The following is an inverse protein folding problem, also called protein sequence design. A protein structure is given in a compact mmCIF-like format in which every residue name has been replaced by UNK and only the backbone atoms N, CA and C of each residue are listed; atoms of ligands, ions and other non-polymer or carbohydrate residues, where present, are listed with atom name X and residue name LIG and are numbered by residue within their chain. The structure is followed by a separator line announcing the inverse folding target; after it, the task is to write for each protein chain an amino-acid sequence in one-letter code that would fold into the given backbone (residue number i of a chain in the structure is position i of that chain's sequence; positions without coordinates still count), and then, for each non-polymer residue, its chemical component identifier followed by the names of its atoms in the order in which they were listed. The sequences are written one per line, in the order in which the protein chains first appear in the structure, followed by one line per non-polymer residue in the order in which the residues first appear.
data_IF_481938575694
#
_entry.id   IF_481938575694
#
_cell.length_a   1.000
_cell.length_b   1.000
_cell.length_c   1.000
_cell.angle_alpha   90.00
_cell.angle_beta   90.00
_cell.angle_gamma   90.00
#
_symmetry.space_group_name_H-M   'P 1'
#
loop_
_entity.id
_entity.type
_entity.pdbx_description
1 polymer ?
#
# COMPACT_ATOMS: atom_id res chain seq x y z
N UNK A 1 6.52 -37.15 0.52
CA UNK A 1 6.04 -35.68 -0.29
C UNK A 1 7.10 -34.80 0.02
N UNK A 2 7.58 -34.15 -1.03
CA UNK A 2 8.75 -32.96 -0.70
C UNK A 2 7.51 -32.00 -1.17
N UNK A 3 8.06 -31.14 -0.39
CA UNK A 3 7.29 -29.86 0.09
C UNK A 3 7.39 -28.69 -1.12
N UNK A 4 6.51 -28.63 -1.95
CA UNK A 4 6.74 -27.34 -2.98
C UNK A 4 7.37 -26.08 -2.64
N UNK A 5 8.56 -26.17 -3.10
CA UNK A 5 9.59 -25.07 -2.60
C UNK A 5 8.65 -23.85 -3.02
N UNK A 6 8.98 -22.62 -2.42
CA UNK A 6 8.22 -22.03 -2.54
C UNK A 6 9.28 -20.44 -2.35
N UNK A 7 9.84 -19.94 -3.78
CA UNK A 7 10.82 -19.07 -3.91
C UNK A 7 10.04 -17.58 -3.48
N UNK A 8 11.70 -16.69 -2.58
CA UNK A 8 11.32 -15.30 -2.54
C UNK A 8 12.31 -14.70 -3.16
N UNK A 9 11.77 -13.54 -3.72
CA UNK A 9 12.01 -12.16 -3.97
C UNK A 9 12.06 -10.83 -3.33
N UNK A 10 12.41 -10.59 -2.56
CA UNK A 10 12.14 -9.05 -1.98
C UNK A 10 12.94 -8.05 -2.42
N UNK A 11 13.26 -6.71 -1.65
CA UNK A 11 14.14 -5.49 -2.25
C UNK A 11 15.14 -5.95 -2.59
N UNK A 12 16.40 -6.43 -1.61
CA UNK A 12 17.48 -6.71 -1.64
C UNK A 12 17.75 -7.49 -3.08
N UNK A 13 17.00 -8.47 -3.87
CA UNK A 13 17.07 -9.01 -4.99
C UNK A 13 16.37 -8.20 -6.53
N UNK A 14 14.83 -7.51 -6.38
CA UNK A 14 14.67 -6.59 -7.23
C UNK A 14 15.31 -5.25 -7.29
N UNK A 15 16.33 -5.18 -6.33
CA UNK A 15 17.29 -3.49 -6.47
C UNK A 15 18.41 -3.93 -7.00
N UNK A 16 18.79 -5.28 -6.87
CA UNK A 16 20.11 -5.79 -7.44
C UNK A 16 20.06 -5.90 -8.60
N UNK A 17 19.76 -5.08 -9.87
CA UNK A 17 19.16 -4.84 -11.19
C UNK A 17 18.68 -5.74 -11.97
N UNK A 18 17.58 -6.62 -10.98
CA UNK A 18 17.24 -7.85 -11.73
C UNK A 18 15.63 -6.40 -12.16
N UNK A 19 14.91 -5.82 -11.73
CA UNK A 19 14.27 -4.76 -12.24
C UNK A 19 14.77 -3.54 -13.37
N UNK A 20 15.91 -3.35 -13.59
CA UNK A 20 16.74 -2.38 -14.21
C UNK A 20 15.77 -1.84 -15.42
N UNK A 21 15.28 -0.50 -15.58
CA UNK A 21 14.86 -0.08 -16.50
C UNK A 21 13.64 -0.05 -16.26
N UNK A 22 13.12 -1.07 -15.46
CA UNK A 22 11.45 -1.49 -15.36
C UNK A 22 10.69 -0.64 -14.19
N UNK A 23 11.45 -0.32 -13.21
CA UNK A 23 11.08 0.88 -12.14
C UNK A 23 11.51 1.86 -12.54
N UNK A 24 10.95 2.32 -13.26
CA UNK A 24 11.42 3.65 -13.93
C UNK A 24 9.95 4.86 -14.21
N UNK A 25 10.05 6.26 -13.89
CA UNK A 25 8.82 7.05 -14.31
C UNK A 25 8.85 7.06 -15.78
N UNK A 26 7.59 6.41 -15.88
CA UNK A 26 7.32 6.05 -17.75
C UNK A 26 7.65 7.77 -18.59
N UNK A 27 6.65 8.62 -17.67
CA UNK A 27 6.87 10.02 -18.32
C UNK A 27 8.62 10.81 -18.61
N UNK A 28 9.51 9.99 -17.86
CA UNK A 28 11.19 10.39 -18.16
C UNK A 28 11.52 9.48 -18.83
N UNK A 29 11.05 8.11 -19.78
CA UNK A 29 11.70 7.41 -19.99
C UNK A 29 12.06 7.33 -21.20
N UNK A 30 14.37 7.06 -21.52
CA UNK A 30 15.06 7.22 -22.83
C UNK A 30 14.32 5.92 -23.25
N UNK A 31 14.72 5.94 -24.63
CA UNK A 31 15.10 4.56 -25.53
C UNK A 31 15.80 3.99 -25.01
N UNK A 32 17.05 4.11 -24.55
CA UNK A 32 17.48 3.46 -23.56
C UNK A 32 17.10 2.62 -22.35
N UNK A 33 16.45 3.35 -21.35
CA UNK A 33 15.80 2.26 -20.64
C UNK A 33 14.79 1.61 -21.04
N UNK A 34 13.94 1.86 -22.07
CA UNK A 34 13.15 0.85 -22.73
C UNK A 34 13.81 -0.43 -23.05
N UNK A 35 14.94 -0.29 -24.05
CA UNK A 35 15.56 -1.30 -24.12
C UNK A 35 15.74 -2.14 -23.24
N UNK A 36 16.25 -1.68 -21.70
CA UNK A 36 16.83 -1.90 -20.59
C UNK A 36 15.97 -2.94 -19.78
N UNK A 37 14.96 -2.26 -19.86
CA UNK A 37 13.42 -2.59 -19.30
C UNK A 37 12.60 -4.23 -20.34
N UNK A 38 13.07 -3.91 -21.77
CA UNK A 38 13.07 -5.31 -22.57
C UNK A 38 14.00 -6.26 -21.90
N UNK A 39 15.71 -6.22 -21.74
CA UNK A 39 16.54 -7.06 -21.45
C UNK A 39 15.59 -7.53 -20.34
N UNK A 40 15.39 -6.61 -19.15
CA UNK A 40 15.56 -7.18 -17.72
C UNK A 40 14.15 -8.29 -17.56
N UNK A 41 12.67 -7.86 -18.58
CA UNK A 41 11.70 -8.91 -18.93
C UNK A 41 12.41 -10.54 -19.28
N UNK A 42 13.09 -10.35 -20.49
CA UNK A 42 14.26 -11.50 -20.87
C UNK A 42 14.91 -12.14 -19.29
N UNK A 43 15.90 -10.76 -18.95
CA UNK A 43 16.63 -11.91 -17.37
C UNK A 43 15.67 -12.40 -16.68
N UNK A 44 14.57 -12.04 -16.41
CA UNK A 44 13.46 -12.72 -15.61
C UNK A 44 12.94 -13.40 -16.01
N UNK A 45 12.49 -13.77 -16.84
CA UNK A 45 11.96 -15.10 -17.59
C UNK A 45 13.39 -16.52 -17.43
N UNK A 46 14.56 -15.88 -17.78
CA UNK A 46 15.91 -16.66 -17.30
C UNK A 46 15.68 -17.12 -15.89
N UNK A 47 15.67 -16.16 -15.03
CA UNK A 47 15.62 -16.34 -13.51
C UNK A 47 14.46 -17.27 -13.26
N UNK A 48 13.26 -17.13 -13.94
CA UNK A 48 11.99 -17.47 -13.57
C UNK A 48 12.42 -19.35 -13.87
N UNK A 49 13.00 -20.07 -14.56
CA UNK A 49 13.24 -20.97 -15.54
C UNK A 49 14.47 -21.76 -14.56
N UNK A 50 15.12 -20.71 -14.18
CA UNK A 50 16.40 -21.41 -13.55
C UNK A 50 15.62 -22.05 -11.90
N UNK A 51 14.31 -21.29 -11.07
CA UNK A 51 14.09 -21.78 -10.17
C UNK A 51 12.92 -22.77 -10.51
N UNK A 52 12.50 -22.96 -11.44
CA UNK A 52 11.87 -23.61 -12.12
C UNK A 52 13.14 -25.63 -12.07
N UNK A 53 14.16 -25.11 -12.66
CA UNK A 53 14.87 -26.33 -12.65
C UNK A 53 15.67 -26.78 -11.61
N UNK A 54 15.35 -25.23 -10.38
CA UNK A 54 15.52 -26.13 -8.77
C UNK A 54 14.51 -26.46 -7.94
N UNK A 55 13.09 -26.74 -8.78
CA UNK A 55 11.99 -27.61 -8.52
C UNK A 55 11.17 -26.24 -7.54
N UNK A 56 11.49 -25.18 -7.86
CA UNK A 56 9.98 -24.19 -7.10
C UNK A 56 9.24 -24.24 -7.68
N UNK A 57 7.86 -24.24 -6.97
CA UNK A 57 6.71 -24.49 -7.86
C UNK A 57 5.92 -23.26 -7.35
N UNK A 58 6.55 -21.90 -6.84
CA UNK A 58 6.05 -20.60 -6.93
C UNK A 58 6.86 -19.53 -6.35
N UNK A 59 6.69 -18.43 -6.76
CA UNK A 59 7.83 -17.34 -6.32
C UNK A 59 6.63 -16.48 -5.34
N UNK A 60 7.21 -16.09 -4.62
CA UNK A 60 6.67 -14.62 -4.16
C UNK A 60 7.41 -13.73 -4.55
N UNK A 61 7.31 -12.44 -4.99
CA UNK A 61 8.18 -11.43 -5.58
C UNK A 61 7.34 -10.12 -4.73
N UNK A 62 7.91 -9.80 -4.10
CA UNK A 62 8.00 -8.38 -3.26
C UNK A 62 8.49 -7.12 -3.60
N UNK A 63 7.62 -5.83 -4.12
CA UNK A 63 8.40 -4.70 -4.52
C UNK A 63 7.59 -3.52 -4.65
N UNK A 64 7.43 -3.03 -3.53
CA UNK A 64 6.56 -1.69 -3.61
C UNK A 64 6.50 -0.19 -4.94
N UNK A 65 7.66 -0.44 -5.40
CA UNK A 65 7.53 0.32 -6.35
C UNK A 65 7.01 0.20 -8.28
N UNK A 66 6.47 -1.04 -8.05
CA UNK A 66 5.98 -1.42 -9.24
C UNK A 66 5.34 -0.62 -9.55
N UNK A 67 4.33 0.03 -8.75
CA UNK A 67 3.23 0.56 -9.20
C UNK A 67 3.29 2.25 -9.36
N UNK A 68 4.79 2.57 -8.50
CA UNK A 68 4.75 4.20 -8.53
C UNK A 68 5.21 4.06 -6.94
N UNK A 69 5.85 5.37 -7.27
CA UNK A 69 6.26 6.07 -5.56
C UNK A 69 5.17 7.04 -5.21
N UNK A 70 5.71 6.71 -3.99
CA UNK A 70 5.03 8.42 -3.08
C UNK A 70 5.26 9.11 -3.61
N UNK A 71 6.67 9.62 -3.61
CA UNK A 71 7.10 10.89 -4.59
C UNK A 71 6.33 11.18 -5.66
N UNK A 72 5.91 10.27 -6.54
CA UNK A 72 5.42 10.66 -8.04
C UNK A 72 3.58 10.76 -7.50
N UNK A 73 3.49 9.85 -6.48
CA UNK A 73 1.81 10.34 -6.33
C UNK A 73 1.44 11.70 -5.82
N UNK A 74 2.62 12.24 -4.83
CA UNK A 74 2.12 13.82 -4.64
C UNK A 74 3.24 14.56 -5.38
N UNK A 75 3.47 14.22 -5.82
CA UNK A 75 4.22 15.34 -7.31
C UNK A 75 2.59 15.33 -8.54
N UNK A 76 2.23 14.29 -8.63
CA UNK A 76 1.22 14.39 -9.44
C UNK A 76 0.33 14.38 -9.12
N UNK A 77 0.11 14.79 -7.82
CA UNK A 77 -1.19 15.20 -6.99
C UNK A 77 -2.64 13.89 -7.15
N UNK A 78 -2.04 12.69 -7.60
CA UNK A 78 -2.58 11.51 -8.22
C UNK A 78 -1.91 10.43 -7.58
N UNK A 79 -3.38 9.43 -7.35
CA UNK A 79 -3.01 8.17 -6.78
C UNK A 79 -2.25 7.25 -7.56
N UNK A 80 -1.01 6.90 -7.57
CA UNK A 80 -0.79 5.60 -8.14
C UNK A 80 -0.95 5.71 -10.26
N UNK A 81 -1.13 7.12 -10.44
CA UNK A 81 -1.85 7.58 -11.64
C UNK A 81 -0.90 6.87 -13.19
N UNK A 82 -0.19 6.23 -13.09
CA UNK A 82 1.09 5.55 -13.73
C UNK A 82 1.05 3.86 -14.05
N UNK A 83 0.63 3.67 -13.01
CA UNK A 83 -0.01 2.21 -12.82
C UNK A 83 -0.19 1.23 -14.15
N UNK A 84 -0.64 1.39 -14.91
CA UNK A 84 -0.98 0.77 -15.85
C UNK A 84 -0.23 0.74 -17.05
N UNK A 85 0.53 1.71 -17.37
CA UNK A 85 1.50 1.57 -17.98
C UNK A 85 2.72 1.14 -17.21
N UNK A 86 3.57 1.48 -16.28
CA UNK A 86 4.24 0.66 -15.67
C UNK A 86 4.33 -0.78 -15.67
N UNK A 87 3.01 -1.46 -15.23
CA UNK A 87 2.81 -2.67 -15.49
C UNK A 87 2.70 -3.57 -16.76
N UNK A 88 2.28 -2.78 -17.57
CA UNK A 88 2.18 -3.09 -19.27
C UNK A 88 4.25 -3.30 -19.73
N UNK A 89 4.85 -2.52 -18.93
CA UNK A 89 6.50 -2.92 -19.39
C UNK A 89 6.62 -4.22 -18.50
N UNK A 90 5.89 -4.63 -18.01
CA UNK A 90 6.44 -5.88 -16.61
C UNK A 90 5.86 -6.90 -17.44
N UNK A 91 4.67 -6.77 -17.39
CA UNK A 91 3.58 -7.82 -18.40
C UNK A 91 4.04 -9.02 -19.06
N UNK A 92 5.36 -8.66 -20.06
CA UNK A 92 5.88 -9.35 -20.86
C UNK A 92 6.91 -10.47 -20.20
N UNK A 93 7.70 -10.06 -18.90
CA UNK A 93 8.35 -11.12 -17.56
C UNK A 93 7.40 -12.46 -17.73
N UNK A 94 6.29 -12.28 -17.46
CA UNK A 94 5.10 -13.02 -16.68
C UNK A 94 4.36 -13.84 -17.95
N UNK A 95 4.61 -13.38 -19.45
CA UNK A 95 3.85 -14.18 -20.01
C UNK A 95 3.77 -16.07 -20.11
N UNK A 96 2.62 -16.34 -20.25
CA UNK A 96 2.39 -17.70 -20.05
C UNK A 96 2.61 -18.53 -18.59
N UNK A 97 2.45 -17.46 -17.84
CA UNK A 97 2.75 -18.14 -16.25
C UNK A 97 1.50 -17.52 -16.12
N UNK A 98 0.88 -18.46 -14.89
CA UNK A 98 0.06 -18.31 -13.42
C UNK A 98 0.33 -16.71 -12.44
N UNK A 99 -0.26 -16.07 -12.87
CA UNK A 99 0.31 -14.57 -12.18
C UNK A 99 -0.87 -14.28 -11.14
N UNK A 100 -1.04 -14.20 -9.70
CA UNK A 100 -1.33 -13.66 -8.86
C UNK A 100 -1.09 -12.46 -8.24
N UNK A 101 -1.88 -11.03 -7.90
CA UNK A 101 -1.57 -9.97 -7.78
C UNK A 101 -2.02 -9.54 -6.22
N UNK A 102 -1.29 -9.36 -5.55
CA UNK A 102 -1.47 -8.52 -4.19
C UNK A 102 -1.04 -7.61 -3.72
N UNK A 103 -2.49 -6.32 -3.58
CA UNK A 103 -2.24 -5.56 -3.56
C UNK A 103 -2.82 -5.26 -1.60
N UNK A 104 -2.16 -4.30 -0.99
CA UNK A 104 -2.58 -3.69 0.22
C UNK A 104 -3.17 -2.74 0.14
N UNK A 105 -4.32 -1.63 0.52
CA UNK A 105 -4.82 -0.51 0.16
C UNK A 105 -4.89 -0.01 1.62
N UNK A 106 -4.88 0.93 1.35
CA UNK A 106 -4.76 1.79 2.69
C UNK A 106 -5.71 3.27 3.12
N UNK A 107 -6.82 3.47 3.66
CA UNK A 107 -7.48 4.16 3.86
C UNK A 107 -7.15 5.72 3.52
N UNK A 108 -7.08 6.39 2.64
CA UNK A 108 -6.48 7.88 1.79
C UNK A 108 -6.11 8.93 2.61
N UNK A 109 -7.05 9.26 3.38
CA UNK A 109 -6.27 10.43 5.05
C UNK A 109 -5.32 9.70 5.37
N UNK A 110 -4.90 8.78 5.93
CA UNK A 110 -3.66 8.12 6.26
C UNK A 110 -2.86 7.74 5.83
N UNK A 111 -3.02 7.47 4.10
CA UNK A 111 -2.66 6.87 3.22
C UNK A 111 -1.70 8.33 2.76
N UNK A 112 -2.29 9.25 2.14
CA UNK A 112 -1.85 10.66 1.77
C UNK A 112 -0.72 11.93 3.01
N UNK A 113 -1.17 11.51 4.38
CA UNK A 113 -0.79 11.52 5.75
C UNK A 113 0.45 11.16 6.29
N UNK A 114 0.73 9.48 5.65
CA UNK A 114 1.68 8.99 5.59
C UNK A 114 3.07 9.32 4.73
N UNK A 115 2.24 9.83 3.18
CA UNK A 115 3.54 10.23 2.06
C UNK A 115 3.86 11.41 2.46
N UNK A 116 2.97 12.27 2.76
CA UNK A 116 3.56 13.87 3.73
C UNK A 116 3.91 13.54 4.46
N UNK A 117 4.29 13.02 6.24
CA UNK A 117 5.32 12.77 6.74
C UNK A 117 6.48 11.90 6.07
N UNK A 118 6.74 11.35 5.01
CA UNK A 118 7.50 10.74 4.22
C UNK A 118 8.57 11.76 3.85
N UNK A 119 7.84 12.84 2.95
CA UNK A 119 8.25 13.46 2.34
C UNK A 119 8.89 14.84 2.72
N UNK A 120 8.64 14.95 4.16
CA UNK A 120 8.56 16.48 4.90
C UNK A 120 9.64 15.54 6.08
N UNK A 121 10.21 14.29 6.48
CA UNK A 121 11.05 13.58 6.67
C UNK A 121 12.20 14.07 5.91
N UNK A 122 11.77 13.57 4.83
CA UNK A 122 12.94 13.91 3.36
C UNK A 122 13.83 15.41 3.23
N UNK A 123 12.85 16.17 3.87
CA UNK A 123 13.69 17.42 3.42
C UNK A 123 12.48 18.48 3.06
N UNK A 124 11.26 18.49 2.85
CA UNK A 124 10.05 18.74 2.40
C UNK A 124 9.38 20.11 3.44
N UNK A 125 8.96 21.41 3.18
CA UNK A 125 7.79 21.93 3.76
C UNK A 125 6.86 21.48 4.15
N UNK A 126 5.82 21.78 5.42
CA UNK A 126 4.66 21.48 5.16
C UNK A 126 3.89 21.73 3.71
N UNK A 127 3.21 20.92 3.87
CA UNK A 127 1.56 21.38 2.65
C UNK A 127 0.97 22.66 3.01
N UNK A 128 0.81 23.16 2.25
CA UNK A 128 -0.50 24.68 2.22
C UNK A 128 -2.30 23.97 2.56
N UNK A 129 -2.74 24.78 2.54
CA UNK A 129 -4.26 24.35 2.80
C UNK A 129 -4.45 24.25 1.23
N UNK A 130 -4.40 24.76 0.22
CA UNK A 130 -4.52 24.36 -1.08
C UNK A 130 -3.94 23.19 -1.40
N UNK A 131 -2.90 22.70 -1.14
CA UNK A 131 -2.17 21.18 -1.29
C UNK A 131 -2.72 20.18 -0.87
N UNK A 132 -3.56 20.32 0.44
CA UNK A 132 -4.14 19.47 1.22
C UNK A 132 -5.85 19.34 0.21
N UNK A 133 -6.30 20.58 -0.49
CA UNK A 133 -7.57 20.19 -1.16
C UNK A 133 -7.47 19.89 -2.38
N UNK A 134 -6.41 19.69 -3.03
CA UNK A 134 -5.86 19.37 -4.11
C UNK A 134 -5.83 17.36 -3.96
N UNK A 135 -5.23 17.20 -2.93
CA UNK A 135 -5.34 15.54 -2.24
C UNK A 135 -6.97 15.43 -2.27
N UNK A 136 -7.28 15.69 -1.61
CA UNK A 136 -8.44 15.55 -1.00
C UNK A 136 -9.41 15.24 -2.15
N UNK A 137 -9.76 16.33 -3.48
CA UNK A 137 -10.71 16.32 -4.52
C UNK A 137 -9.69 15.81 -5.63
N UNK A 138 -9.02 14.78 -6.12
CA UNK A 138 -8.22 14.39 -7.15
C UNK A 138 -9.03 13.23 -7.25
N UNK A 139 -9.42 12.90 -8.55
CA UNK A 139 -10.63 11.85 -8.50
C UNK A 139 -10.77 10.95 -8.82
N UNK A 140 -8.95 9.96 -8.20
CA UNK A 140 -8.65 8.67 -8.30
C UNK A 140 -8.58 8.01 -7.27
N UNK A 141 -8.80 6.50 -7.15
CA UNK A 141 -9.38 5.61 -5.95
C UNK A 141 -8.65 4.06 -6.42
N UNK A 142 -8.82 3.80 -5.44
CA UNK A 142 -7.97 2.21 -5.20
C UNK A 142 -9.04 1.19 -6.61
N UNK A 143 -10.08 1.70 -6.75
CA UNK A 143 -10.58 1.19 -7.76
C UNK A 143 -10.20 1.30 -8.98
N UNK A 144 -10.14 1.84 -8.92
CA UNK A 144 -9.18 2.73 -10.60
C UNK A 144 -7.72 1.97 -10.59
N UNK A 145 -6.96 2.02 -9.48
CA UNK A 145 -5.71 1.22 -9.55
C UNK A 145 -6.03 -0.09 -9.80
N UNK A 146 -6.72 -1.03 -9.34
CA UNK A 146 -7.35 -1.94 -9.39
C UNK A 146 -7.74 -2.25 -11.34
N UNK A 147 -8.10 -1.58 -11.57
CA UNK A 147 -9.43 -1.52 -12.64
C UNK A 147 -7.64 -1.50 -13.86
N UNK A 148 -6.76 -0.70 -13.63
CA UNK A 148 -5.30 -0.65 -14.28
C UNK A 148 -4.62 -2.25 -14.19
N UNK A 149 -4.70 -2.64 -12.97
CA UNK A 149 -4.20 -3.93 -12.49
C UNK A 149 -4.50 -4.82 -13.85
N UNK A 150 -5.73 -5.13 -13.55
CA UNK A 150 -6.32 -6.07 -14.54
C UNK A 150 -6.25 -5.94 -15.47
N UNK A 151 -5.99 -4.43 -16.51
CA UNK A 151 -5.82 -4.03 -18.00
C UNK A 151 -4.59 -4.28 -18.36
N UNK A 152 -3.45 -4.42 -17.32
CA UNK A 152 -2.23 -4.56 -17.60
C UNK A 152 -1.99 -6.24 -17.47
N UNK A 153 -2.68 -7.09 -16.70
CA UNK A 153 -2.34 -8.04 -16.46
C UNK A 153 -4.06 -8.88 -16.23
N UNK A 154 -4.61 -9.31 -17.47
CA UNK A 154 -5.88 -9.23 -17.74
C UNK A 154 -6.55 -10.68 -17.58
N UNK A 155 -5.27 -12.01 -17.48
CA UNK A 155 -5.67 -13.50 -16.97
C UNK A 155 -4.98 -13.61 -15.38
N UNK A 156 -4.57 -12.51 -14.68
CA UNK A 156 -4.08 -12.54 -13.16
C UNK A 156 -4.83 -12.49 -12.24
N UNK A 157 -5.01 -13.25 -10.89
CA UNK A 157 -5.74 -12.83 -9.97
C UNK A 157 -5.52 -11.96 -9.14
N UNK A 158 -6.56 -10.85 -8.36
CA UNK A 158 -5.92 -9.82 -7.57
C UNK A 158 -6.52 -9.91 -6.79
N UNK A 159 -5.88 -10.13 -5.50
CA UNK A 159 -6.01 -10.18 -3.80
C UNK A 159 -5.48 -8.73 -3.35
N UNK A 160 -6.83 -8.43 -2.41
CA UNK A 160 -6.78 -6.97 -1.95
C UNK A 160 -7.03 -7.22 -1.01
N UNK A 161 -6.49 -6.42 0.53
CA UNK A 161 -6.55 -6.43 1.53
C UNK A 161 -6.49 -4.63 2.25
N UNK A 162 -6.95 -4.75 3.20
CA UNK A 162 -6.73 -2.67 4.07
C UNK A 162 -5.32 -3.48 4.68
N UNK A 163 -4.40 -2.24 5.11
CA UNK A 163 -3.16 -2.25 5.72
C UNK A 163 -3.83 -2.47 6.89
N UNK A 164 -4.61 -1.50 7.53
CA UNK A 164 -5.31 -1.05 8.77
C UNK A 164 -5.18 -2.61 9.79
N UNK A 165 -6.04 -3.35 9.09
CA UNK A 165 -6.62 -4.78 9.63
C UNK A 165 -5.56 -5.57 9.78
N UNK A 166 -4.49 -5.78 9.11
CA UNK A 166 -3.83 -6.69 9.04
C UNK A 166 -2.26 -6.49 9.18
N UNK A 167 -1.47 -5.34 9.93
CA UNK A 167 -0.40 -4.95 9.96
C UNK A 167 0.36 -5.72 11.37
N UNK A 168 -0.56 -6.44 11.98
CA UNK A 168 -0.34 -6.83 13.10
C UNK A 168 -0.57 -8.13 13.13
N UNK A 169 -1.07 -9.12 11.87
CA UNK A 169 -1.18 -10.45 11.55
C UNK A 169 -0.88 -10.70 10.57
N UNK A 170 0.29 -10.72 10.15
CA UNK A 170 0.24 -11.18 8.48
C UNK A 170 0.55 -12.72 8.24
N UNK A 171 0.56 -13.73 9.08
CA UNK A 171 0.97 -15.18 8.76
C UNK A 171 -0.85 -15.23 8.04
N UNK A 172 -1.81 -14.98 7.82
CA UNK A 172 -3.02 -15.51 6.96
C UNK A 172 -2.50 -15.25 6.12
N UNK A 173 -2.13 -13.83 5.86
CA UNK A 173 -1.86 -12.99 4.48
C UNK A 173 -0.37 -14.05 3.79
N UNK A 174 0.58 -14.83 4.59
CA UNK A 174 1.77 -14.77 3.72
C UNK A 174 0.89 -16.32 3.01
N UNK A 175 -0.04 -17.31 4.21
CA UNK A 175 -0.69 -18.06 3.92
C UNK A 175 -0.58 -18.06 2.12
N UNK A 176 -1.87 -17.24 2.00
CA UNK A 176 -2.51 -17.17 0.93
C UNK A 176 -1.70 -16.40 -0.26
N UNK A 177 -0.32 -15.70 -0.16
CA UNK A 177 0.56 -15.50 -1.24
C UNK A 177 1.50 -16.71 -1.65
N UNK A 178 1.59 -17.32 -0.57
CA UNK A 178 2.66 -18.66 -0.48
C UNK A 178 1.31 -19.98 -0.88
N UNK A 179 0.10 -20.25 -0.86
CA UNK A 179 -0.55 -20.51 -1.09
C UNK A 179 -0.75 -22.09 -0.21
N UNK A 180 -0.18 -22.03 0.70
CA UNK A 180 -0.19 -23.29 1.93
C UNK A 180 -0.07 -22.10 2.96
N UNK A 181 -0.31 -23.13 4.15
CA UNK A 181 -0.32 -22.18 5.37
C UNK A 181 0.95 -22.06 5.71
N UNK A 182 1.61 -21.08 6.33
CA UNK A 182 3.19 -20.71 6.71
C UNK A 182 2.82 -20.28 8.51
N UNK A 183 4.03 -21.29 9.47
CA UNK A 183 3.60 -20.31 10.61
C UNK A 183 4.73 -19.39 10.58
N UNK A 184 4.22 -18.55 11.59
CA UNK A 184 5.56 -17.65 11.88
C UNK A 184 6.42 -18.27 12.85
N UNK A 185 7.84 -18.66 13.28
CA UNK A 185 8.05 -18.82 14.66
C UNK A 185 8.54 -17.27 15.32
N UNK A 186 7.89 -17.75 16.90
CA UNK A 186 7.84 -16.69 17.76
C UNK A 186 8.54 -15.42 17.94
N UNK A 187 10.08 -15.40 17.30
CA UNK A 187 10.83 -14.50 17.37
C UNK A 187 11.06 -13.53 15.64
N UNK A 188 10.18 -13.79 14.94
CA UNK A 188 9.68 -12.51 13.95
C UNK A 188 8.81 -11.70 14.90
N UNK A 189 9.51 -11.08 15.59
CA UNK A 189 9.65 -8.98 15.89
C UNK A 189 9.16 -8.68 14.49
N UNK A 190 7.71 -8.27 14.04
CA UNK A 190 7.07 -7.57 13.15
C UNK A 190 8.16 -6.02 14.04
N UNK A 191 9.54 -5.75 13.00
CA UNK A 191 10.21 -5.22 12.95
C UNK A 191 9.19 -4.08 12.17
N UNK A 192 8.71 -2.87 13.18
CA UNK A 192 7.94 -1.57 12.50
C UNK A 192 8.89 -0.98 11.30
N UNK A 193 9.16 -1.95 10.29
CA UNK A 193 9.94 -1.49 9.60
C UNK A 193 8.42 -0.05 8.57
N UNK A 194 9.47 0.73 8.76
CA UNK A 194 8.62 2.25 7.44
C UNK A 194 6.96 2.49 8.37
N UNK A 195 7.14 2.76 9.86
CA UNK A 195 6.28 3.72 10.25
C UNK A 195 6.42 4.68 10.01
N UNK A 196 5.24 5.80 9.65
CA UNK A 196 5.51 7.21 9.37
C UNK A 196 5.68 7.94 10.64
N UNK A 197 6.48 8.83 10.51
CA UNK A 197 7.07 9.91 11.56
C UNK A 197 5.68 9.97 12.18
N UNK A 198 6.06 10.77 13.59
CA UNK A 198 4.73 11.23 14.73
C UNK A 198 4.67 12.59 14.52
N UNK A 199 4.15 13.47 14.66
CA UNK A 199 3.68 14.91 14.57
C UNK A 199 4.87 15.58 15.36
N UNK A 200 5.43 14.78 16.82
CA UNK A 200 6.45 15.66 17.45
C UNK A 200 8.29 15.53 16.77
N UNK A 201 7.91 14.70 15.97
CA UNK A 201 9.19 13.76 14.79
C UNK A 201 9.49 14.35 14.13
N UNK A 202 8.32 14.78 13.61
CA UNK A 202 8.14 16.14 12.33
C UNK A 202 8.57 17.45 12.66
N UNK A 203 8.07 17.80 13.98
CA UNK A 203 8.42 19.44 14.43
C UNK A 203 9.95 19.39 14.69
N UNK A 204 10.35 18.29 15.27
CA UNK A 204 11.93 18.22 15.65
C UNK A 204 12.77 18.71 14.19
N UNK A 205 12.02 17.76 13.39
CA UNK A 205 12.98 17.87 11.83
C UNK A 205 12.87 19.41 11.37
N UNK A 206 11.76 19.86 11.81
CA UNK A 206 11.13 20.92 11.00
C UNK A 206 12.06 22.21 11.70
N UNK A 207 12.16 22.09 13.20
CA UNK A 207 13.11 23.28 13.86
C UNK A 207 14.43 23.00 13.37
N UNK A 208 15.10 21.47 13.34
CA UNK A 208 16.56 21.60 13.13
C UNK A 208 16.60 22.09 11.74
N UNK A 209 15.78 22.37 10.90
CA UNK A 209 16.44 22.83 9.42
C UNK A 209 16.12 24.71 9.56
N UNK A 210 15.53 25.18 10.85
CA UNK A 210 14.88 26.57 10.63
C UNK A 210 13.49 26.89 10.55
N UNK A 211 12.35 25.73 9.92
CA UNK A 211 11.05 26.30 10.21
C UNK A 211 10.63 26.09 11.16
N UNK A 212 10.74 27.28 11.75
CA UNK A 212 10.16 27.43 13.24
C UNK A 212 8.13 27.48 13.05
N UNK A 213 8.21 27.66 11.72
CA UNK A 213 6.60 28.01 11.76
C UNK A 213 5.91 26.48 11.85
N UNK A 214 6.54 25.82 11.01
CA UNK A 214 6.36 24.67 11.08
C UNK A 214 6.31 23.40 12.20
N UNK A 215 7.11 24.04 13.03
CA UNK A 215 7.61 23.40 14.04
C UNK A 215 6.41 23.49 15.19
N UNK A 216 6.60 25.27 15.31
CA UNK A 216 5.01 25.21 16.01
C UNK A 216 3.89 24.51 16.07
N UNK A 217 3.72 24.52 14.32
CA UNK A 217 2.21 24.10 14.26
C UNK A 217 1.99 22.11 14.81
N UNK A 218 3.07 21.99 14.13
CA UNK A 218 3.09 20.49 14.67
C UNK A 218 3.22 19.77 15.78
N UNK A 219 4.26 20.76 16.99
CA UNK A 219 4.65 20.39 18.11
C UNK A 219 3.11 20.93 19.11
N UNK A 220 1.89 21.19 18.61
CA UNK A 220 0.80 21.58 19.02
C UNK A 220 0.47 19.87 19.35
N UNK A 221 0.74 18.95 18.48
CA UNK A 221 0.06 17.85 18.87
C UNK A 221 0.86 16.66 19.70
N UNK A 222 -0.39 16.55 20.48
CA UNK A 222 0.39 15.48 21.87
C UNK A 222 1.59 14.32 21.16
N UNK A 223 2.24 13.99 22.04
CA UNK A 223 3.21 13.09 22.29
C UNK A 223 2.95 11.80 21.47
N UNK A 224 3.72 11.08 20.81
CA UNK A 224 2.89 9.99 19.68
C UNK A 224 2.10 9.89 19.32
N UNK A 225 1.38 10.98 18.65
CA UNK A 225 0.16 11.44 17.99
C UNK A 225 0.72 11.60 16.44
N UNK A 226 -0.38 10.44 15.75
CA UNK A 226 -0.04 10.69 14.55
C UNK A 226 0.13 11.78 13.45
N UNK A 227 1.09 12.01 12.75
CA UNK A 227 0.35 13.16 11.93
C UNK A 227 -0.64 13.08 10.89
N UNK A 228 -1.60 13.90 11.61
CA UNK A 228 -2.96 14.55 10.24
C UNK A 228 -2.86 15.59 9.80
N UNK A 229 -2.76 15.96 8.31
CA UNK A 229 -2.39 16.77 8.44
C UNK A 229 -4.09 17.73 7.78
N UNK A 230 -5.40 16.65 7.80
CA UNK A 230 -6.35 17.11 7.30
C UNK A 230 -7.31 17.26 8.39
N UNK A 231 -8.05 18.51 8.09
CA UNK A 231 -9.29 18.85 8.91
C UNK A 231 -10.45 17.70 8.77
N UNK A 232 -11.22 17.98 9.67
CA UNK A 232 -12.24 17.16 9.76
C UNK A 232 -13.13 16.54 8.58
N UNK A 233 -13.37 18.05 7.66
CA UNK A 233 -13.96 17.43 6.68
C UNK A 233 -13.25 17.16 5.76
N UNK A 234 -11.97 17.16 5.21
CA UNK A 234 -11.33 16.78 4.35
C UNK A 234 -11.31 15.18 4.64
N UNK A 235 -10.96 14.68 6.17
CA UNK A 235 -10.63 13.60 6.49
C UNK A 235 -11.99 13.00 6.11
N UNK A 236 -13.30 13.64 7.01
CA UNK A 236 -14.49 12.79 6.21
C UNK A 236 -14.67 12.42 5.19
N UNK A 237 -14.09 13.54 3.87
CA UNK A 237 -14.72 13.24 2.57
C UNK A 237 -13.49 11.96 1.97
N UNK A 238 -12.31 12.19 2.60
CA UNK A 238 -11.35 10.79 2.31
C UNK A 238 -11.61 9.11 2.97
N UNK A 239 -12.21 9.07 3.93
CA UNK A 239 -12.85 8.39 4.43
C UNK A 239 -13.87 8.06 3.92
N UNK A 240 -14.99 8.62 3.68
CA UNK A 240 -16.18 8.09 2.84
C UNK A 240 -15.64 7.57 1.24
N UNK A 241 -14.13 8.34 0.98
CA UNK A 241 -14.07 7.65 -0.30
C UNK A 241 -13.83 6.19 -0.20
N UNK A 242 -13.26 5.68 0.45
CA UNK A 242 -12.65 4.62 0.83
C UNK A 242 -13.51 3.77 1.64
N UNK A 243 -14.64 4.35 2.44
CA UNK A 243 -15.57 3.23 2.47
C UNK A 243 -16.02 2.62 1.26
N UNK A 244 -16.88 3.42 0.33
CA UNK A 244 -16.98 3.25 -1.25
C UNK A 244 -16.11 2.23 -1.91
N UNK A 245 -15.11 2.43 -1.77
CA UNK A 245 -14.02 1.37 -2.28
C UNK A 245 -14.43 0.15 -1.40
N UNK A 246 -14.14 0.01 -0.31
CA UNK A 246 -14.45 -1.16 0.60
C UNK A 246 -15.25 -2.05 0.34
N UNK A 247 -16.50 -1.54 0.37
CA UNK A 247 -17.96 -1.67 0.15
C UNK A 247 -18.71 -1.98 -1.19
N UNK A 248 -17.65 -1.40 -2.34
CA UNK A 248 -17.32 -1.99 -3.92
C UNK A 248 -16.44 -3.52 -3.98
N UNK A 249 -15.24 -3.48 -3.01
CA UNK A 249 -14.55 -4.78 -2.73
C UNK A 249 -14.99 -5.57 -2.42
N UNK A 250 -15.78 -5.70 -1.32
CA UNK A 250 -17.20 -6.60 -0.37
C UNK A 250 -18.26 -7.20 -1.60
N UNK A 251 -18.67 -6.56 -2.32
CA UNK A 251 -19.89 -6.61 -3.13
C UNK A 251 -19.55 -7.20 -4.64
N UNK A 252 -19.01 -6.71 -5.30
CA UNK A 252 -18.68 -6.93 -6.18
C UNK A 252 -17.38 -6.52 -7.03
N UNK A 253 -16.49 -6.69 -6.69
CA UNK A 253 -14.99 -6.15 -7.78
C UNK A 253 -14.83 -6.95 -8.67
N UNK A 254 -15.57 -7.56 -9.32
CA UNK A 254 -15.36 -8.55 -10.53
C UNK A 254 -14.58 -10.04 -10.11
N UNK A 255 -14.94 -10.58 -11.02
CA UNK A 255 -14.91 -12.28 -10.76
C UNK A 255 -13.43 -12.58 -10.41
N UNK A 256 -12.20 -11.97 -11.00
CA UNK A 256 -10.88 -12.17 -10.45
C UNK A 256 -9.83 -11.05 -9.32
N UNK A 257 -11.51 -10.52 -8.87
CA UNK A 257 -10.93 -9.47 -7.38
C UNK A 257 -11.32 -10.26 -6.22
N UNK A 258 -10.38 -10.97 -5.20
CA UNK A 258 -10.56 -11.29 -3.76
C UNK A 258 -10.66 -10.30 -3.09
N UNK A 259 -11.20 -9.79 -2.28
CA UNK A 259 -10.80 -9.15 -0.91
C UNK A 259 -10.54 -9.65 0.02
N UNK A 260 -9.58 -9.24 0.82
CA UNK A 260 -9.62 -10.47 2.41
C UNK A 260 -10.06 -9.18 3.27
N UNK A 261 -11.14 -9.73 3.92
CA UNK A 261 -11.86 -8.79 4.96
C UNK A 261 -10.72 -9.43 6.18
N UNK A 262 -10.22 -7.94 6.78
CA UNK A 262 -10.03 -8.45 8.66
C UNK A 262 -10.67 -9.26 9.16
N UNK A 263 -10.12 -9.85 9.99
CA UNK A 263 -10.98 -10.73 11.49
C UNK A 263 -10.52 -10.42 12.73
N UNK A 264 -11.23 -10.47 13.25
CA UNK A 264 -11.02 -10.12 14.98
C UNK A 264 -9.50 -10.02 15.42
N UNK A 265 -9.08 -11.63 15.07
CA UNK A 265 -7.61 -11.89 15.22
C UNK A 265 -6.36 -11.24 14.45
N UNK A 266 -6.61 -10.14 13.86
CA UNK A 266 -6.20 -9.59 12.69
C UNK A 266 -5.85 -8.01 12.73
N UNK A 267 -6.97 -7.50 14.12
CA UNK A 267 -7.04 -6.15 14.41
C UNK A 267 -5.88 -6.19 15.53
N UNK A 268 -4.95 -5.73 15.07
CA UNK A 268 -4.02 -5.36 16.13
C UNK A 268 -4.07 -4.07 16.72
N UNK A 269 -4.26 -3.86 18.08
CA UNK A 269 -4.44 -2.61 18.99
C UNK A 269 -3.85 -1.09 18.50
N UNK A 270 -3.60 -0.92 17.21
CA UNK A 270 -3.29 0.71 16.95
C UNK A 270 -4.71 1.11 16.96
N UNK A 271 -5.65 1.75 18.09
CA UNK A 271 -6.36 2.36 17.73
C UNK A 271 -7.52 2.98 16.90
N UNK A 272 -8.70 1.83 16.96
CA UNK A 272 -9.61 1.99 15.33
C UNK A 272 -11.07 2.08 16.05
N UNK A 273 -11.00 3.13 17.30
CA UNK A 273 -11.73 3.25 18.00
C UNK A 273 -12.06 4.46 18.96
N UNK A 274 -12.60 5.77 17.87
CA UNK A 274 -13.81 6.23 18.70
C UNK A 274 -14.40 6.57 17.68
N UNK A 275 -15.58 6.31 16.80
CA UNK A 275 -16.51 6.66 15.91
C UNK A 275 -17.63 6.39 15.89
N UNK A 276 -18.78 5.88 16.12
CA UNK A 276 -19.68 5.62 16.01
C UNK A 276 -21.09 5.66 17.00
N UNK A 277 -22.14 6.59 16.90
CA UNK A 277 -23.53 6.45 17.32
C UNK A 277 -23.73 7.18 18.67
N UNK A 278 -23.75 8.76 18.83
CA UNK A 278 -25.12 9.03 18.82
C UNK A 278 -26.39 8.43 18.18
N UNK A 279 -27.34 7.90 18.78
CA UNK A 279 -28.91 7.72 18.99
C UNK A 279 -29.50 7.40 19.95
N UNK A 280 -30.47 8.32 20.47
CA UNK A 280 -31.25 8.37 21.57
C UNK A 280 -32.59 7.40 21.09
N UNK A 281 -33.19 6.40 22.18
CA UNK A 281 -34.49 6.62 22.50
C UNK A 281 -34.99 5.32 23.66
N UNK A 282 -35.18 6.19 24.72
CA UNK A 282 -36.66 5.39 25.63
C UNK A 282 -36.99 4.51 25.49
N UNK A 283 -37.51 3.79 27.21
CA UNK A 283 -38.10 3.33 27.69
C UNK A 283 -38.09 1.49 27.23
N UNK A 284 -38.15 0.53 28.48
CA UNK A 284 -39.28 0.84 29.90
C UNK A 284 -38.97 0.00 30.71
N UNK A 285 -39.17 0.18 32.20
CA UNK A 285 -38.88 -0.55 33.06
C UNK A 285 -39.73 -2.13 33.14
N UNK A 286 -38.97 -3.26 33.90
CA UNK A 286 -40.10 -3.84 34.63
C UNK A 286 -39.23 -4.60 35.64
N UNK A 287 -39.69 -4.81 36.95
CA UNK A 287 -38.67 -5.43 38.22
C UNK A 287 -39.26 -6.78 38.27
N UNK A 288 -38.10 -8.08 38.97
CA UNK A 288 -38.86 -9.31 39.70
C UNK A 288 -37.69 -10.28 39.84
N UNK A 289 -36.80 -10.95 40.10
CA UNK A 289 -37.22 -11.26 41.46
C UNK A 289 -35.89 -10.93 42.06
#
# INVERSE_FOLDING_TARGET
MRCASVAYWGLERTRGGLLAGLVKNPATLTPADRRLGERSCGRLRMEFARLEQEGARRLVLSEENLIGTMAQNLDAVRLYGQVGTRLARLAPAFEGRRVSIALAIRAYDLHWASQLAFRIKAGAMLPAADDLDRLVTQPRRWRDVIGDIEAAFPDAKIVVWPFEGWAANPAPLLGVLAGRDVALAPMAKIHKANASATAVELAKIAAERGDLDSAVRLASAGKGTRYMPFDAAQAWKLQEDYRADIAWLQADAGPRVTYLNPTEGTFGGSDMTEGSHHDGQEKGVASAR
#
